data_IF_212642380149
#
_entry.id   IF_212642380149
#
_cell.length_a   1.000
_cell.length_b   1.000
_cell.length_c   1.000
_cell.angle_alpha   90.00
_cell.angle_beta   90.00
_cell.angle_gamma   90.00
#
_symmetry.space_group_name_H-M   'P 1'
#
loop_
_entity.id
_entity.type
_entity.pdbx_description
1 polymer ?
#
# COMPACT_ATOMS: atom_id res chain seq x y z
N UNK A 1 -15.82 12.63 -0.40
CA UNK A 1 -15.25 11.24 -0.61
C UNK A 1 -14.92 10.65 1.09
N UNK A 2 -15.88 10.54 1.26
CA UNK A 2 -15.95 9.51 3.11
C UNK A 2 -14.90 8.32 3.03
N UNK A 3 -14.19 8.19 4.31
CA UNK A 3 -13.01 6.65 4.27
C UNK A 3 -13.83 5.83 3.90
N UNK A 4 -13.23 5.01 2.70
CA UNK A 4 -14.21 3.42 2.73
C UNK A 4 -15.23 3.76 1.67
N UNK A 5 -15.95 4.05 1.56
CA UNK A 5 -17.37 3.89 0.79
C UNK A 5 -17.23 2.98 0.02
N UNK A 6 -16.17 2.97 -1.25
CA UNK A 6 -16.21 1.56 -1.99
C UNK A 6 -16.33 0.18 -1.34
N UNK A 7 -15.52 0.25 -0.17
CA UNK A 7 -15.64 -1.11 0.46
C UNK A 7 -17.11 -1.11 1.27
N UNK A 8 -17.37 -0.19 2.10
CA UNK A 8 -18.42 -0.15 2.54
C UNK A 8 -19.71 -0.83 2.04
N UNK A 9 -19.51 -0.66 0.66
CA UNK A 9 -20.51 -1.01 -0.08
C UNK A 9 -20.22 -2.42 -0.75
N UNK A 10 -19.16 -3.04 -0.32
CA UNK A 10 -18.46 -4.56 -1.12
C UNK A 10 -18.17 -4.33 -2.24
N UNK A 11 -18.18 -3.14 -2.88
CA UNK A 11 -17.59 -3.06 -4.03
C UNK A 11 -16.42 -2.91 -4.50
N UNK A 12 -15.57 -4.05 -5.41
CA UNK A 12 -14.09 -3.68 -5.79
C UNK A 12 -13.66 -2.29 -6.18
N UNK A 13 -12.62 -1.79 -5.06
CA UNK A 13 -11.60 -0.51 -6.25
C UNK A 13 -10.55 -0.75 -6.80
N UNK A 14 -10.37 0.01 -7.94
CA UNK A 14 -9.32 -0.01 -8.86
C UNK A 14 -8.29 1.07 -8.63
N UNK A 15 -6.83 0.72 -7.85
CA UNK A 15 -5.73 1.97 -7.56
C UNK A 15 -4.80 1.81 -9.10
N UNK A 16 -4.71 2.62 -9.90
CA UNK A 16 -4.12 2.76 -10.78
C UNK A 16 -3.04 3.87 -10.83
N UNK A 17 -1.83 4.24 -11.78
CA UNK A 17 -1.14 5.17 -11.76
C UNK A 17 -0.57 4.89 -13.65
N UNK A 18 -0.21 5.74 -13.97
CA UNK A 18 0.41 5.19 -15.58
C UNK A 18 0.68 3.92 -15.87
N UNK A 19 1.74 3.46 -15.07
CA UNK A 19 2.31 2.39 -16.25
C UNK A 19 1.77 1.39 -14.66
N UNK A 20 0.88 1.70 -13.69
CA UNK A 20 1.08 0.26 -12.65
C UNK A 20 2.40 -0.23 -11.48
N UNK A 21 3.60 0.63 -12.04
CA UNK A 21 5.14 -0.19 -11.39
C UNK A 21 5.31 0.75 -10.39
N UNK A 22 5.21 2.00 -10.09
CA UNK A 22 5.73 2.57 -8.75
C UNK A 22 4.66 3.13 -7.70
N UNK A 23 4.44 4.48 -8.24
CA UNK A 23 3.09 4.95 -7.79
C UNK A 23 1.81 3.95 -7.24
N UNK A 24 1.07 3.29 -7.77
CA UNK A 24 0.00 2.90 -7.08
C UNK A 24 0.29 1.60 -6.61
N UNK A 25 1.49 0.76 -6.67
CA UNK A 25 1.84 -0.28 -5.72
C UNK A 25 2.23 -0.07 -4.20
N UNK A 26 2.80 1.45 -4.89
CA UNK A 26 2.93 1.81 -3.12
C UNK A 26 1.65 2.30 -2.64
N UNK A 27 0.73 2.34 -2.82
CA UNK A 27 -0.46 3.03 -2.03
C UNK A 27 -0.77 2.11 -2.11
N UNK A 28 -1.15 0.55 -3.07
CA UNK A 28 -1.43 -0.62 -2.07
C UNK A 28 -0.67 -0.97 -1.23
N UNK A 29 0.59 -0.85 -1.14
CA UNK A 29 1.55 -1.68 -0.19
C UNK A 29 1.18 -0.76 0.95
N UNK A 30 0.62 0.47 0.80
CA UNK A 30 0.41 1.07 2.02
C UNK A 30 -0.80 0.61 2.70
N UNK A 31 -1.49 0.34 2.30
CA UNK A 31 -2.87 0.24 2.52
C UNK A 31 -3.20 -1.55 3.27
N UNK A 32 -2.32 -2.25 2.66
CA UNK A 32 -1.93 -3.89 2.87
C UNK A 32 -1.33 -3.72 4.36
N UNK A 33 -0.30 -2.97 4.45
CA UNK A 33 0.39 -2.57 6.18
C UNK A 33 -0.43 -1.67 7.32
N UNK A 34 -1.52 -0.75 6.92
CA UNK A 34 -1.96 -0.82 7.66
C UNK A 34 -3.47 -1.54 8.23
N UNK A 35 -4.04 -2.61 6.69
CA UNK A 35 -4.98 -3.50 7.06
C UNK A 35 -4.95 -4.63 7.82
N UNK A 36 -4.11 -4.97 7.35
CA UNK A 36 -3.28 -6.52 7.80
C UNK A 36 -2.17 -7.00 8.77
N UNK A 37 -1.50 -5.20 8.88
CA UNK A 37 -0.25 -5.29 10.11
C UNK A 37 0.94 -5.47 9.50
N UNK A 38 0.58 -6.16 8.25
CA UNK A 38 2.15 -5.90 7.15
C UNK A 38 3.20 -5.04 7.86
N UNK A 39 4.44 -5.33 7.34
CA UNK A 39 5.76 -4.20 7.55
C UNK A 39 5.37 -4.03 6.12
N UNK A 40 6.31 -3.15 5.26
CA UNK A 40 6.84 -2.81 4.54
C UNK A 40 7.38 -4.31 3.36
N UNK A 41 7.84 -4.22 3.98
CA UNK A 41 8.42 -6.00 3.36
C UNK A 41 7.89 -7.08 2.75
N UNK A 42 7.05 -7.23 3.77
CA UNK A 42 5.56 -8.26 3.98
C UNK A 42 4.67 -7.95 2.70
N UNK A 43 4.48 -6.85 2.99
CA UNK A 43 3.23 -5.86 1.88
C UNK A 43 3.84 -6.19 0.86
N UNK A 44 4.98 -5.61 0.64
CA UNK A 44 5.75 -5.24 -0.91
C UNK A 44 5.71 -7.05 -1.90
N UNK A 45 6.00 -8.03 -1.01
CA UNK A 45 5.98 -9.23 -1.26
C UNK A 45 4.90 -9.85 -1.79
N UNK A 46 4.14 -9.49 -0.71
CA UNK A 46 2.42 -10.25 -0.59
C UNK A 46 1.89 -9.18 -2.59
N UNK A 47 2.41 -8.03 -2.84
CA UNK A 47 1.70 -7.15 -3.73
C UNK A 47 2.61 -7.85 -5.26
N UNK A 48 4.05 -8.04 -5.61
CA UNK A 48 4.62 -8.73 -6.05
C UNK A 48 4.79 -10.25 -6.53
N UNK A 49 4.40 -11.08 -5.64
CA UNK A 49 3.50 -12.65 -5.71
C UNK A 49 2.42 -12.08 -6.25
N UNK A 50 1.50 -11.22 -6.90
CA UNK A 50 0.00 -10.73 -7.69
C UNK A 50 0.09 -10.35 -9.08
N UNK A 51 1.45 -9.15 -8.80
CA UNK A 51 1.64 -8.13 -10.16
C UNK A 51 3.03 -8.31 -10.47
N UNK A 52 3.19 -9.26 -11.55
CA UNK A 52 4.66 -9.04 -12.19
C UNK A 52 5.15 -7.31 -12.30
N UNK A 53 6.36 -7.20 -11.95
CA UNK A 53 6.80 -6.22 -12.54
C UNK A 53 6.54 -4.53 -11.74
N UNK A 54 6.28 -4.71 -10.21
CA UNK A 54 6.31 -3.71 -9.55
C UNK A 54 7.53 -3.49 -9.43
N UNK A 55 7.99 -1.96 -9.43
CA UNK A 55 9.23 -1.27 -8.89
C UNK A 55 8.65 0.29 -8.09
N UNK A 56 7.94 0.05 -7.27
CA UNK A 56 8.31 1.37 -6.18
C UNK A 56 9.92 1.57 -6.59
N UNK A 57 10.12 3.74 -6.64
CA UNK A 57 11.07 4.33 -6.56
C UNK A 57 11.76 4.36 -4.87
N UNK A 58 12.86 4.33 -5.16
CA UNK A 58 13.95 4.45 -3.59
C UNK A 58 12.93 5.09 -2.61
N UNK A 59 12.31 6.48 -3.32
CA UNK A 59 11.47 7.71 -2.21
C UNK A 59 10.25 7.17 -1.53
N UNK A 60 9.73 5.88 -2.54
CA UNK A 60 8.47 5.26 -2.32
C UNK A 60 8.79 4.44 -1.40
N UNK A 61 9.66 3.47 -1.21
CA UNK A 61 10.27 2.55 -0.15
C UNK A 61 10.97 3.77 1.00
N UNK A 62 11.34 4.86 0.86
CA UNK A 62 11.54 5.27 2.28
C UNK A 62 10.12 5.98 2.63
N UNK A 63 9.50 6.12 2.30
CA UNK A 63 8.04 6.78 2.58
C UNK A 63 6.93 5.85 3.08
N UNK A 64 7.26 4.52 2.86
CA UNK A 64 6.36 3.47 3.44
C UNK A 64 6.95 2.87 4.62
N UNK A 65 8.84 3.24 4.72
CA UNK A 65 9.03 3.34 6.41
C UNK A 65 8.70 4.08 7.29
N UNK A 66 8.74 5.48 6.53
CA UNK A 66 8.49 6.41 7.69
C UNK A 66 6.80 6.33 7.85
N UNK A 67 5.86 5.70 7.28
CA UNK A 67 4.48 5.26 7.30
C UNK A 67 4.35 4.45 8.49
N UNK A 68 5.53 3.20 8.30
CA UNK A 68 5.58 2.21 8.98
C UNK A 68 5.47 2.87 10.87
N UNK A 69 6.94 3.70 10.74
CA UNK A 69 6.91 4.58 12.42
C UNK A 69 5.52 5.12 12.69
N UNK A 70 5.05 5.64 11.46
CA UNK A 70 4.14 6.74 12.04
C UNK A 70 2.73 5.91 12.59
N UNK A 71 2.72 4.59 11.74
CA UNK A 71 1.19 3.53 12.25
C UNK A 71 1.69 2.88 13.55
N UNK A 72 3.22 2.54 13.72
CA UNK A 72 3.43 2.13 15.21
C UNK A 72 3.47 2.88 16.05
N UNK A 73 4.11 4.65 16.01
CA UNK A 73 3.39 5.92 16.88
C UNK A 73 1.78 5.62 17.08
N UNK A 74 0.73 5.91 15.86
CA UNK A 74 -0.39 5.84 16.62
C UNK A 74 -1.50 4.37 17.16
N UNK A 75 -0.28 3.31 17.61
CA UNK A 75 -1.15 2.52 18.24
C UNK A 75 0.03 2.42 19.74
N UNK A 76 0.40 2.81 19.82
CA UNK A 76 1.19 3.49 21.36
C UNK A 76 0.11 4.18 22.04
#
# INVERSE_FOLDING_TARGET
>A
MTENEGLKEGKGVLVHCFAGISRSPTIVIAYLMQKLDMTPEEAYFFVEKRKIHISPSLHFIEQLNMHQEALMDNRA
#
